data_IF_214281440560
#
_entry.id   IF_214281440560
#
_cell.length_a   1.000
_cell.length_b   1.000
_cell.length_c   1.000
_cell.angle_alpha   90.00
_cell.angle_beta   90.00
_cell.angle_gamma   90.00
#
_symmetry.space_group_name_H-M   'P 1'
#
loop_
_entity.id
_entity.type
_entity.pdbx_description
1 polymer ?
#
# COMPACT_ATOMS: atom_id res chain seq x y z
N UNK A 1 24.82 -1.62 6.67
CA UNK A 1 24.18 -1.24 5.31
C UNK A 1 23.51 -2.20 4.43
N UNK A 2 22.47 -2.13 3.83
CA UNK A 2 21.85 -3.33 3.14
C UNK A 2 21.11 -3.04 2.56
N UNK A 3 21.19 -3.62 0.95
CA UNK A 3 20.59 -3.50 -0.53
C UNK A 3 20.01 -4.51 -0.98
N UNK A 4 18.52 -4.18 -1.12
CA UNK A 4 17.49 -4.56 -1.37
C UNK A 4 17.20 -5.09 -3.00
N UNK A 5 16.91 -6.25 -3.06
CA UNK A 5 16.11 -6.00 -4.67
C UNK A 5 14.89 -6.41 -4.50
N UNK A 6 13.87 -5.62 -4.34
CA UNK A 6 12.24 -6.13 -4.31
C UNK A 6 12.06 -7.06 -4.98
N UNK A 7 12.72 -7.53 -6.03
CA UNK A 7 12.15 -8.60 -7.19
C UNK A 7 12.31 -9.61 -6.80
N UNK A 8 14.13 -10.22 -5.57
CA UNK A 8 14.08 -11.47 -5.14
C UNK A 8 13.02 -11.66 -3.90
N UNK A 9 12.30 -10.84 -3.33
CA UNK A 9 11.59 -11.32 -2.14
C UNK A 9 9.87 -11.96 -2.78
N UNK A 10 10.05 -12.81 -1.93
CA UNK A 10 8.85 -13.70 -2.52
C UNK A 10 7.38 -13.07 -2.07
N UNK A 11 6.95 -13.08 -3.04
CA UNK A 11 5.30 -12.32 -2.96
C UNK A 11 4.61 -12.95 -2.60
N UNK A 12 3.83 -12.79 -1.78
CA UNK A 12 2.68 -13.56 -0.69
C UNK A 12 0.86 -12.71 -1.15
N UNK A 13 0.40 -13.52 -1.25
CA UNK A 13 -1.21 -13.31 -1.58
C UNK A 13 -2.01 -13.07 -0.19
N UNK A 14 -2.38 -11.76 -0.39
CA UNK A 14 -3.29 -11.41 0.77
C UNK A 14 -4.40 -11.26 0.74
N UNK A 15 -5.27 -11.57 0.08
CA UNK A 15 -6.25 -11.11 -0.36
C UNK A 15 -7.67 -11.67 0.64
N UNK A 16 -6.91 -12.93 1.48
CA UNK A 16 -7.98 -12.73 2.47
C UNK A 16 -8.21 -12.09 3.54
N UNK A 17 -7.11 -11.08 3.82
CA UNK A 17 -7.32 -9.98 4.41
C UNK A 17 -8.16 -9.25 4.77
N UNK A 18 -8.76 -9.42 6.25
CA UNK A 18 -10.38 -8.11 6.00
C UNK A 18 -9.99 -6.76 5.32
N UNK A 19 -8.78 -6.23 5.11
CA UNK A 19 -8.52 -4.83 4.69
C UNK A 19 -8.73 -4.92 2.98
N UNK A 20 -8.92 -6.27 2.30
CA UNK A 20 -8.81 -6.00 0.81
C UNK A 20 -10.23 -6.66 0.35
N UNK A 21 -10.38 -6.26 -0.50
CA UNK A 21 -12.05 -7.04 -1.54
C UNK A 21 -11.90 -6.72 -2.90
N UNK A 22 -12.50 -7.54 -3.63
CA UNK A 22 -12.18 -6.89 -5.20
C UNK A 22 -11.21 -8.15 -5.90
N UNK A 23 -10.54 -8.51 -5.67
CA UNK A 23 -9.51 -9.36 -6.43
C UNK A 23 -8.81 -10.04 -5.32
N UNK A 24 -7.23 -10.04 -6.34
CA UNK A 24 -5.78 -10.64 -5.58
C UNK A 24 -4.92 -9.02 -5.35
N UNK A 25 -4.72 -9.31 -4.17
CA UNK A 25 -3.59 -8.23 -3.54
C UNK A 25 -2.33 -9.59 -3.14
N UNK A 26 -1.35 -8.81 -3.62
CA UNK A 26 0.32 -9.64 -3.38
C UNK A 26 0.62 -8.58 -2.69
N UNK A 27 1.48 -8.81 -1.53
CA UNK A 27 2.94 -8.33 -1.03
C UNK A 27 4.35 -8.76 -0.53
N UNK A 28 5.25 -7.94 -0.52
CA UNK A 28 6.07 -8.19 -0.27
C UNK A 28 6.98 -7.76 0.45
N UNK A 29 7.42 -7.86 1.68
CA UNK A 29 7.46 -7.09 2.85
C UNK A 29 9.13 -6.65 3.07
N UNK A 30 9.79 -5.49 2.15
CA UNK A 30 10.92 -4.94 2.00
C UNK A 30 11.47 -4.93 3.21
N UNK A 31 11.15 -3.82 4.01
CA UNK A 31 11.58 -3.43 5.33
C UNK A 31 10.75 -3.70 6.71
N UNK A 32 10.95 -4.28 7.88
CA UNK A 32 10.07 -4.62 8.95
C UNK A 32 10.68 -5.01 9.80
N UNK A 33 10.00 -5.02 11.50
CA UNK A 33 11.01 -5.21 12.87
C UNK A 33 11.79 -7.21 12.40
N UNK A 34 11.47 -7.87 11.98
CA UNK A 34 11.73 -8.95 11.33
C UNK A 34 13.24 -8.73 11.00
N UNK A 35 13.15 -7.80 9.91
CA UNK A 35 14.72 -7.19 9.46
C UNK A 35 15.34 -6.31 9.98
N UNK A 36 14.94 -6.29 11.27
CA UNK A 36 16.01 -5.04 11.94
C UNK A 36 15.60 -3.61 11.76
N UNK A 37 14.72 -3.21 11.43
CA UNK A 37 13.58 -1.86 10.64
C UNK A 37 12.88 -1.64 11.95
N UNK A 38 13.39 -0.89 12.82
CA UNK A 38 12.50 -0.53 13.95
C UNK A 38 11.60 0.84 14.09
N UNK A 39 11.86 1.49 12.76
CA UNK A 39 11.16 3.00 13.28
C UNK A 39 10.23 3.16 11.43
N UNK A 40 10.52 2.21 10.46
CA UNK A 40 9.63 2.54 9.22
C UNK A 40 9.65 1.12 8.85
N UNK A 41 8.64 0.93 8.20
CA UNK A 41 8.27 -0.43 7.75
C UNK A 41 7.79 0.02 5.88
N UNK A 42 8.28 -0.86 4.94
CA UNK A 42 8.21 -0.47 3.51
C UNK A 42 7.77 -2.27 2.93
N UNK A 43 6.56 -2.19 2.23
CA UNK A 43 5.89 -2.96 1.80
C UNK A 43 5.65 -2.57 0.53
N UNK A 44 6.25 -3.59 -0.46
CA UNK A 44 5.36 -3.52 -1.92
C UNK A 44 4.23 -4.20 -2.24
N UNK A 45 3.14 -3.19 -2.68
CA UNK A 45 2.03 -3.69 -2.93
C UNK A 45 1.49 -4.22 -4.05
N UNK A 46 0.77 -5.09 -4.59
CA UNK A 46 0.29 -5.27 -6.30
C UNK A 46 -1.18 -5.50 -5.78
N UNK A 47 -2.03 -4.90 -6.76
CA UNK A 47 -3.07 -5.26 -6.62
C UNK A 47 -3.77 -5.69 -7.74
N UNK A 48 -4.75 -7.02 -8.37
CA UNK A 48 -5.00 -6.75 -9.79
C UNK A 48 -5.93 -5.58 -10.08
N UNK A 49 -6.67 -6.02 -11.79
CA UNK A 49 -7.27 -4.78 -11.63
C UNK A 49 -8.91 -4.85 -10.91
N UNK A 50 -9.65 -3.35 -10.83
CA UNK A 50 -10.87 -3.19 -9.77
C UNK A 50 -10.35 -3.91 -8.53
N UNK A 51 -9.20 -4.10 -8.09
CA UNK A 51 -9.12 -4.37 -6.34
C UNK A 51 -8.51 -3.13 -5.65
N UNK A 52 -8.91 -3.30 -4.47
CA UNK A 52 -9.22 -2.32 -3.70
C UNK A 52 -8.95 -2.54 -2.00
N UNK A 53 -8.19 -1.90 -1.21
CA UNK A 53 -8.66 -1.89 0.03
C UNK A 53 -9.55 -1.00 0.51
N UNK A 54 -10.35 -1.57 1.93
CA UNK A 54 -11.05 -1.13 2.37
C UNK A 54 -10.58 0.26 3.25
N UNK A 55 -11.91 1.01 3.25
CA UNK A 55 -12.10 2.86 3.81
C UNK A 55 -10.88 2.04 5.13
N UNK A 56 -10.23 2.83 5.96
CA UNK A 56 -9.18 3.01 7.01
C UNK A 56 -8.11 3.93 7.28
N UNK A 57 -7.46 4.10 8.07
CA UNK A 57 -6.94 4.57 8.91
C UNK A 57 -5.72 4.25 9.19
N UNK A 58 -4.29 4.90 9.40
CA UNK A 58 -2.79 4.72 9.69
C UNK A 58 -2.62 5.23 11.46
N UNK A 59 -2.42 4.65 12.03
CA UNK A 59 -1.75 5.59 12.85
C UNK A 59 -0.89 6.22 13.24
N UNK A 60 0.16 5.68 11.69
CA UNK A 60 1.39 6.82 11.07
C UNK A 60 1.17 7.59 10.21
N UNK A 61 1.54 8.37 9.64
CA UNK A 61 1.88 9.01 8.28
C UNK A 61 2.22 7.59 7.44
N UNK A 62 1.51 7.91 5.86
CA UNK A 62 1.93 6.80 5.05
C UNK A 62 2.17 7.17 3.96
N UNK A 63 3.63 7.21 3.36
CA UNK A 63 3.66 7.36 1.35
C UNK A 63 3.68 6.20 0.64
N UNK A 64 2.76 6.69 -0.21
CA UNK A 64 2.92 5.12 -0.98
C UNK A 64 3.44 6.31 -2.30
N UNK A 65 4.48 5.37 -3.26
CA UNK A 65 5.31 5.62 -4.03
C UNK A 65 4.42 4.82 -5.06
N UNK A 66 4.07 5.48 -6.33
CA UNK A 66 3.65 4.35 -7.40
C UNK A 66 4.57 4.03 -8.12
N UNK A 67 4.94 3.03 -8.37
CA UNK A 67 5.77 2.35 -9.73
C UNK A 67 5.40 1.38 -11.23
N UNK A 68 4.23 1.17 -10.84
CA UNK A 68 3.87 0.73 -11.87
C UNK A 68 1.80 0.24 -12.25
N UNK A 69 1.42 0.76 -13.15
CA UNK A 69 -0.14 0.78 -13.30
C UNK A 69 -0.61 1.84 -13.38
N UNK A 70 -2.08 1.92 -12.86
CA UNK A 70 -2.66 2.94 -12.23
C UNK A 70 -3.56 2.85 -11.31
N UNK A 71 -3.94 3.80 -10.49
CA UNK A 71 -4.41 3.73 -9.27
C UNK A 71 -5.63 4.56 -9.03
N UNK A 72 -6.48 4.41 -8.30
CA UNK A 72 -7.37 5.22 -7.79
C UNK A 72 -6.96 5.64 -5.90
N UNK A 73 -6.65 6.61 -5.30
CA UNK A 73 -6.57 7.36 -4.15
C UNK A 73 -8.03 7.55 -3.27
N UNK A 74 -8.96 7.63 -3.11
CA UNK A 74 -9.94 8.32 -2.04
C UNK A 74 -9.69 8.66 -0.70
N UNK A 75 -9.79 10.11 -0.48
CA UNK A 75 -10.42 10.59 1.02
C UNK A 75 -11.62 10.95 0.77
N UNK A 76 -11.98 11.75 1.90
CA UNK A 76 -13.48 11.84 2.29
C UNK A 76 -14.05 13.11 1.23
N UNK A 77 -12.67 14.13 0.51
CA UNK A 77 -12.99 14.95 -0.25
C UNK A 77 -12.11 14.82 -1.78
N UNK A 78 -11.60 13.93 -1.45
CA UNK A 78 -10.96 13.91 -3.08
C UNK A 78 -10.79 13.01 -3.23
N UNK A 79 -10.48 12.53 -4.80
CA UNK A 79 -10.84 11.41 -5.55
C UNK A 79 -9.48 11.66 -6.74
N UNK A 80 -8.46 10.66 -6.74
CA UNK A 80 -7.19 11.18 -7.69
C UNK A 80 -7.23 9.62 -8.36
N UNK A 81 -6.81 10.00 -9.20
CA UNK A 81 -6.20 8.46 -10.47
C UNK A 81 -4.53 9.28 -9.83
N UNK A 82 -3.92 8.34 -9.61
CA UNK A 82 -2.36 7.91 -10.00
C UNK A 82 -1.95 7.23 -10.81
N UNK A 83 -0.28 7.60 -11.29
CA UNK A 83 0.38 7.10 -12.13
C UNK A 83 1.92 6.83 -11.45
N UNK A 84 2.47 6.04 -12.84
CA UNK A 84 3.97 5.86 -11.75
C UNK A 84 4.79 7.16 -11.96
N UNK A 85 5.53 7.44 -10.79
CA UNK A 85 5.95 8.25 -10.51
C UNK A 85 5.55 9.68 -9.59
N UNK A 86 4.50 9.15 -9.61
CA UNK A 86 3.56 10.28 -8.03
C UNK A 86 3.26 9.90 -7.08
N UNK A 87 3.77 10.59 -5.88
CA UNK A 87 4.05 10.06 -4.60
C UNK A 87 2.21 10.52 -4.16
N UNK A 88 1.97 9.55 -3.00
CA UNK A 88 0.94 9.98 -2.33
C UNK A 88 1.36 10.40 -0.94
N UNK A 89 0.89 11.34 -0.31
CA UNK A 89 0.99 11.19 1.22
C UNK A 89 -0.16 10.99 1.95
N UNK A 90 -0.25 10.50 2.88
CA UNK A 90 -1.89 10.36 3.80
C UNK A 90 -1.03 10.40 5.12
N UNK A 91 -1.67 11.49 5.83
CA UNK A 91 -1.80 12.42 7.37
C UNK A 91 -2.08 10.99 8.02
N UNK A 92 -1.47 10.75 9.81
CA UNK A 92 -1.78 10.00 10.76
C UNK A 92 -3.33 10.08 10.85
N UNK A 93 -4.16 8.97 10.92
CA UNK A 93 -5.95 9.06 11.08
C UNK A 93 -5.83 9.35 10.52
N UNK A 94 -6.07 9.82 8.76
CA UNK A 94 -6.79 10.00 8.03
C UNK A 94 -7.83 8.81 6.95
N UNK A 95 -9.08 8.85 6.88
CA UNK A 95 -9.77 7.89 6.39
C UNK A 95 -9.53 7.93 5.02
N UNK A 96 -8.80 7.06 4.50
CA UNK A 96 -8.68 6.68 2.94
C UNK A 96 -8.63 5.39 2.34
N UNK A 97 -9.18 5.25 1.24
CA UNK A 97 -8.71 3.81 0.51
C UNK A 97 -7.92 4.31 -1.02
N UNK A 98 -7.28 3.06 -1.41
CA UNK A 98 -6.76 3.38 -3.07
C UNK A 98 -6.90 1.47 -3.38
N UNK A 99 -6.41 1.79 -4.39
CA UNK A 99 -6.36 -0.03 -5.16
C UNK A 99 -6.41 0.57 -6.74
N UNK A 100 -6.63 -0.39 -7.49
CA UNK A 100 -6.49 -0.37 -8.69
C UNK A 100 -7.49 0.13 -9.37
N UNK A 101 -7.68 0.59 -10.97
CA UNK A 101 -8.41 1.35 -11.54
C UNK A 101 -9.16 -0.07 -12.25
N UNK A 102 -10.25 -0.28 -12.88
CA UNK A 102 -11.04 -1.50 -13.27
C UNK A 102 -10.15 -1.92 -14.35
N UNK A 103 -9.03 -1.76 -15.50
CA UNK A 103 -8.78 -1.65 -16.35
C UNK A 103 -7.58 -2.01 -16.19
N UNK A 104 -6.94 -1.91 -15.07
CA UNK A 104 -4.98 -1.63 -14.70
C UNK A 104 -4.75 -2.41 -13.24
N UNK A 105 -3.61 -3.15 -13.37
CA UNK A 105 -2.30 -3.89 -12.11
C UNK A 105 -2.69 -2.13 -11.72
N UNK A 106 -2.26 -2.30 -10.08
CA UNK A 106 -1.48 -1.31 -9.51
C UNK A 106 -0.30 -2.09 -8.60
N UNK A 107 0.34 -0.81 -8.83
CA UNK A 107 2.06 -1.35 -7.61
C UNK A 107 2.24 0.02 -7.06
N UNK A 108 2.72 -0.60 -5.65
CA UNK A 108 3.31 0.94 -5.13
C UNK A 108 3.91 -0.15 -4.33
N UNK A 109 5.07 0.75 -3.32
CA UNK A 109 5.88 0.87 -2.06
C UNK A 109 5.23 1.34 -1.25
N UNK A 110 4.66 1.71 0.01
CA UNK A 110 4.11 1.58 1.01
C UNK A 110 5.03 1.91 1.85
N UNK A 111 5.11 3.19 2.63
CA UNK A 111 6.22 3.50 3.85
C UNK A 111 5.39 4.11 5.11
N UNK A 112 5.60 3.25 5.96
CA UNK A 112 4.76 3.63 7.08
C UNK A 112 5.91 3.75 8.62
N UNK A 113 5.84 4.41 9.37
CA UNK A 113 6.60 4.58 10.28
C UNK A 113 5.90 3.02 11.19
N UNK A 114 6.58 2.98 12.19
CA UNK A 114 6.71 1.26 13.60
C UNK A 114 6.46 2.26 14.38
N UNK A 115 5.70 1.77 15.67
CA UNK A 115 4.38 0.75 15.39
C UNK A 115 3.38 1.54 14.80
N UNK A 116 2.68 0.98 14.15
CA UNK A 116 1.77 1.33 13.25
C UNK A 116 0.37 0.67 13.17
N UNK A 117 -0.89 1.21 13.83
CA UNK A 117 -2.31 0.36 13.64
C UNK A 117 -2.92 0.98 12.91
N UNK A 118 -3.69 -0.10 12.04
CA UNK A 118 -4.58 0.20 10.75
C UNK A 118 -5.93 -0.11 11.87
N UNK A 119 -7.13 0.90 11.49
CA UNK A 119 -8.17 0.79 11.82
C UNK A 119 -8.98 0.69 10.38
N UNK A 120 -9.94 -0.39 10.18
CA UNK A 120 -11.19 -0.23 9.18
C UNK A 120 -12.22 0.02 9.50
N UNK A 121 -12.70 0.99 8.91
CA UNK A 121 -13.66 1.96 8.82
C UNK A 121 -14.89 0.93 8.94
#
# INVERSE_FOLDING_TARGET
>A
MRIINVANIEAKEVSGDPLFFGGKVFTQFVLEEEHSAKKIQVVNVKFAPGTRNKLHTHSTEQILIVTEGEGIVVTKNQENTVTPGMIVFVSPNEEHWHGATKNSTFTHLSITGQPNQIKIM
#
